data_IF_706269396974
#
_entry.id   IF_706269396974
#
_cell.length_a   1.000
_cell.length_b   1.000
_cell.length_c   1.000
_cell.angle_alpha   90.00
_cell.angle_beta   90.00
_cell.angle_gamma   90.00
#
_symmetry.space_group_name_H-M   'P 1'
#
loop_
_entity.id
_entity.type
_entity.pdbx_description
1 polymer ?
#
# COMPACT_ATOMS: atom_id res chain seq x y z
N UNK A 1 -6.97 -7.43 8.39
CA UNK A 1 -8.42 -7.24 7.84
C UNK A 1 -9.11 -8.39 7.23
N UNK A 2 -8.37 -9.34 6.73
CA UNK A 2 -8.99 -10.21 5.93
C UNK A 2 -9.77 -11.22 6.63
N UNK A 3 -8.50 -11.42 8.01
CA UNK A 3 -9.16 -12.54 8.81
C UNK A 3 -10.13 -12.22 9.91
N UNK A 4 -10.02 -10.80 10.13
CA UNK A 4 -11.36 -10.03 11.14
C UNK A 4 -12.79 -10.11 10.70
N UNK A 5 -12.68 -9.73 9.20
CA UNK A 5 -13.73 -10.14 8.32
C UNK A 5 -14.02 -11.25 8.22
N UNK A 6 -13.31 -12.02 7.85
CA UNK A 6 -13.92 -13.25 7.63
C UNK A 6 -13.40 -13.60 5.87
N UNK A 7 -12.87 -12.78 5.29
CA UNK A 7 -12.78 -12.84 3.97
C UNK A 7 -11.65 -13.74 2.96
N UNK A 8 -11.90 -14.36 2.06
CA UNK A 8 -11.03 -14.87 1.24
C UNK A 8 -9.89 -13.66 1.10
N UNK A 9 -8.72 -13.76 0.75
CA UNK A 9 -7.49 -13.01 0.45
C UNK A 9 -6.57 -13.31 -0.88
N UNK A 10 -6.75 -12.12 -1.84
CA UNK A 10 -6.44 -12.68 -3.42
C UNK A 10 -5.70 -11.30 -3.78
N UNK A 11 -4.29 -12.23 -4.65
CA UNK A 11 -3.33 -10.76 -4.67
C UNK A 11 -3.55 -11.04 -6.06
N UNK A 12 -3.59 -9.89 -6.91
CA UNK A 12 -3.70 -10.19 -8.46
C UNK A 12 -2.25 -9.05 -8.99
N UNK A 13 -1.06 -10.11 -9.14
CA UNK A 13 -0.47 -9.39 -10.11
C UNK A 13 -0.72 -9.03 -11.89
N UNK A 14 -1.00 -7.57 -12.15
CA UNK A 14 -1.85 -7.34 -13.55
C UNK A 14 -0.93 -7.18 -14.35
N UNK A 15 0.84 -7.63 -13.91
CA UNK A 15 1.74 -7.79 -15.05
C UNK A 15 1.21 -9.31 -16.17
N UNK A 16 0.92 -10.39 -15.26
CA UNK A 16 0.34 -11.75 -15.62
C UNK A 16 -0.74 -11.99 -16.40
N UNK A 17 -1.29 -10.64 -16.30
CA UNK A 17 -3.20 -10.98 -16.90
C UNK A 17 -2.86 -9.96 -18.74
N UNK A 18 -3.08 -10.81 -19.64
CA UNK A 18 -2.61 -10.38 -20.62
C UNK A 18 -3.75 -9.92 -21.43
N UNK A 19 -4.95 -9.70 -20.88
CA UNK A 19 -6.23 -9.10 -21.52
C UNK A 19 -7.26 -8.33 -20.50
N UNK A 20 -8.50 -7.63 -21.10
CA UNK A 20 -8.93 -7.40 -20.27
C UNK A 20 -10.06 -8.41 -19.79
N UNK A 21 -10.51 -9.09 -21.08
CA UNK A 21 -11.18 -10.27 -20.46
C UNK A 21 -11.10 -11.24 -20.09
N UNK A 22 -9.88 -11.41 -19.41
CA UNK A 22 -8.90 -12.43 -18.97
C UNK A 22 -9.19 -12.23 -17.43
N UNK A 23 -8.71 -10.70 -17.61
CA UNK A 23 -9.18 -10.01 -15.94
C UNK A 23 -10.47 -10.21 -15.65
N UNK A 24 -11.54 -10.23 -16.40
CA UNK A 24 -13.02 -9.83 -16.60
C UNK A 24 -13.21 -10.94 -15.78
N UNK A 25 -12.82 -12.71 -16.61
CA UNK A 25 -13.53 -13.57 -15.74
C UNK A 25 -12.73 -14.09 -14.87
N UNK A 26 -11.58 -13.64 -14.29
CA UNK A 26 -10.91 -14.11 -13.20
C UNK A 26 -12.05 -13.36 -11.77
N UNK A 27 -12.05 -11.99 -12.28
CA UNK A 27 -13.35 -11.14 -11.43
C UNK A 27 -14.57 -11.50 -10.93
N UNK A 28 -15.32 -11.86 -12.17
CA UNK A 28 -16.14 -12.76 -12.33
C UNK A 28 -16.14 -14.11 -11.32
N UNK A 29 -15.38 -14.87 -11.80
CA UNK A 29 -15.18 -16.55 -11.44
C UNK A 29 -15.07 -16.28 -9.68
N UNK A 30 -14.45 -15.54 -8.77
CA UNK A 30 -13.80 -15.21 -7.27
C UNK A 30 -15.34 -15.33 -6.70
N UNK A 31 -15.10 -16.45 -5.42
CA UNK A 31 -16.36 -16.17 -4.99
C UNK A 31 -16.67 -15.58 -3.98
N UNK A 32 -17.79 -15.28 -2.84
CA UNK A 32 -18.34 -14.21 -2.22
C UNK A 32 -17.44 -14.19 -0.84
N UNK A 33 -17.46 -12.98 -0.32
CA UNK A 33 -16.36 -12.99 0.91
C UNK A 33 -15.17 -12.58 0.12
N UNK A 34 -14.43 -11.99 -0.43
CA UNK A 34 -13.19 -11.59 -1.21
C UNK A 34 -12.76 -10.45 -1.38
N UNK A 35 -11.43 -10.31 -0.81
CA UNK A 35 -10.94 -9.15 -0.61
C UNK A 35 -9.91 -9.24 -1.70
N UNK A 36 -9.30 -8.07 -2.61
CA UNK A 36 -8.69 -8.06 -3.80
C UNK A 36 -7.41 -7.39 -3.41
N UNK A 37 -6.17 -7.51 -3.35
CA UNK A 37 -5.42 -6.59 -3.61
C UNK A 37 -4.88 -6.43 -4.88
N UNK A 38 -4.47 -4.94 -5.71
CA UNK A 38 -3.54 -4.98 -6.61
C UNK A 38 -2.36 -3.81 -6.04
N UNK A 39 -1.50 -4.16 -6.01
CA UNK A 39 -0.29 -3.46 -5.57
C UNK A 39 -0.08 -3.25 -6.81
N UNK A 40 1.24 -1.58 -6.30
CA UNK A 40 2.10 -0.68 -7.35
C UNK A 40 0.79 -0.47 -8.57
N UNK A 41 0.20 0.04 -8.54
CA UNK A 41 -0.81 0.55 -9.34
C UNK A 41 -0.06 1.67 -10.58
N UNK A 42 0.68 2.19 -9.74
CA UNK A 42 1.50 3.18 -10.69
C UNK A 42 2.58 2.67 -11.55
N UNK A 43 2.78 1.42 -10.87
CA UNK A 43 3.86 0.90 -11.92
C UNK A 43 3.16 0.31 -13.28
N UNK A 44 1.99 0.03 -13.25
CA UNK A 44 1.71 -0.87 -14.48
C UNK A 44 1.24 0.05 -15.72
N UNK A 45 0.94 1.27 -15.53
CA UNK A 45 0.25 2.63 -16.25
C UNK A 45 1.07 3.40 -16.61
N UNK A 46 2.27 3.67 -15.68
CA UNK A 46 3.37 4.70 -16.35
C UNK A 46 3.71 4.91 -17.37
N UNK A 47 3.96 3.45 -18.48
CA UNK A 47 4.38 3.00 -19.56
C UNK A 47 3.19 3.19 -20.49
N UNK A 48 2.38 3.97 -20.34
CA UNK A 48 1.27 4.12 -21.51
C UNK A 48 1.73 6.15 -21.88
N UNK A 49 2.03 6.74 -20.67
CA UNK A 49 2.41 7.87 -21.03
C UNK A 49 3.79 8.29 -21.32
N UNK A 50 4.65 7.26 -21.61
CA UNK A 50 5.65 7.70 -22.10
C UNK A 50 6.08 6.97 -23.63
N UNK A 51 4.99 7.11 -24.75
CA UNK A 51 5.88 7.05 -26.01
C UNK A 51 5.20 7.61 -27.01
N UNK A 52 5.46 8.80 -27.06
CA UNK A 52 5.38 9.49 -28.33
C UNK A 52 6.51 9.45 -28.90
N UNK A 53 6.87 8.62 -29.84
CA UNK A 53 7.98 8.56 -31.13
C UNK A 53 8.79 7.51 -30.29
N UNK A 54 8.91 6.24 -31.02
CA UNK A 54 9.27 5.31 -32.08
C UNK A 54 8.50 4.35 -32.20
N UNK A 55 8.01 4.15 -33.97
CA UNK A 55 7.69 3.42 -34.49
C UNK A 55 8.47 2.12 -34.69
N UNK A 56 8.27 0.80 -33.93
CA UNK A 56 8.63 -0.74 -34.28
C UNK A 56 7.55 -1.69 -33.31
N UNK A 57 6.77 -2.10 -34.68
CA UNK A 57 6.49 -3.48 -34.43
C UNK A 57 4.86 -4.23 -33.07
N UNK A 58 3.99 -4.50 -33.34
CA UNK A 58 3.04 -5.75 -33.01
C UNK A 58 3.09 -6.07 -31.37
N UNK A 59 3.56 -5.53 -30.54
CA UNK A 59 3.27 -5.21 -28.83
C UNK A 59 2.33 -4.95 -27.86
N UNK A 60 1.64 -3.88 -28.94
CA UNK A 60 0.53 -2.94 -27.83
C UNK A 60 -0.55 -3.49 -28.09
N UNK A 61 -1.02 -4.69 -28.22
CA UNK A 61 -2.31 -5.10 -28.04
C UNK A 61 -2.59 -5.92 -26.36
N UNK A 62 -1.51 -6.41 -25.67
CA UNK A 62 -2.09 -6.97 -24.54
C UNK A 62 -1.53 -6.27 -23.64
N UNK A 63 -1.70 -4.52 -23.18
CA UNK A 63 -1.80 -4.55 -21.73
C UNK A 63 -3.37 -4.13 -21.20
N UNK A 64 -2.97 -4.49 -19.71
CA UNK A 64 -4.46 -4.35 -19.40
C UNK A 64 -4.34 -2.69 -18.88
N UNK A 65 -5.65 -1.90 -18.93
CA UNK A 65 -6.07 -0.68 -18.75
C UNK A 65 -6.42 -0.68 -17.40
N UNK A 66 -6.11 0.30 -16.66
CA UNK A 66 -6.80 1.05 -15.45
C UNK A 66 -8.02 1.22 -15.31
N UNK A 67 -8.75 2.05 -16.28
CA UNK A 67 -9.48 2.39 -16.90
C UNK A 67 -10.09 1.14 -17.31
N UNK A 68 -9.82 0.38 -18.30
CA UNK A 68 -10.61 -1.69 -18.66
C UNK A 68 -11.47 -2.27 -17.20
N UNK A 69 -10.32 -2.13 -16.18
CA UNK A 69 -10.53 -2.90 -14.83
C UNK A 69 -11.84 -1.77 -14.55
N UNK A 70 -11.53 -0.74 -13.98
CA UNK A 70 -12.56 0.12 -13.40
C UNK A 70 -14.13 0.32 -14.24
N UNK A 71 -14.24 0.39 -15.27
CA UNK A 71 -14.87 0.56 -16.34
C UNK A 71 -15.68 -1.43 -15.58
N UNK A 72 -14.80 -2.29 -15.96
CA UNK A 72 -15.38 -3.71 -15.40
C UNK A 72 -15.64 -3.46 -13.69
N UNK A 73 -15.22 -2.64 -12.81
CA UNK A 73 -16.14 -2.85 -11.45
C UNK A 73 -16.99 -1.97 -11.68
N UNK A 74 -17.31 -0.77 -12.17
CA UNK A 74 -18.69 -0.11 -12.24
C UNK A 74 -19.88 -0.22 -12.96
N UNK A 75 -19.69 -1.24 -13.96
CA UNK A 75 -20.71 -1.41 -14.67
C UNK A 75 -21.07 -2.89 -14.37
N UNK A 76 -20.10 -4.15 -14.31
CA UNK A 76 -20.61 -5.76 -14.44
C UNK A 76 -20.82 -6.18 -13.03
N UNK A 77 -19.36 -5.32 -12.17
CA UNK A 77 -19.47 -6.04 -10.71
C UNK A 77 -21.01 -5.73 -9.90
N UNK A 78 -21.55 -4.35 -9.75
CA UNK A 78 -22.19 -4.28 -9.27
C UNK A 78 -23.45 -4.88 -9.28
N UNK A 79 -23.48 -6.14 -10.24
CA UNK A 79 -24.98 -7.01 -10.60
C UNK A 79 -24.59 -8.44 -9.93
N UNK A 80 -23.01 -8.75 -9.64
CA UNK A 80 -22.64 -10.02 -8.99
C UNK A 80 -22.16 -10.29 -8.11
N UNK A 81 -22.71 -10.44 -6.94
CA UNK A 81 -22.03 -11.13 -5.69
C UNK A 81 -22.33 -9.98 -4.71
N UNK A 82 -22.52 -10.35 -3.28
CA UNK A 82 -23.10 -9.54 -2.13
C UNK A 82 -22.04 -9.02 -1.39
N UNK A 83 -20.84 -9.12 -1.71
CA UNK A 83 -19.94 -9.05 -0.35
C UNK A 83 -17.86 -9.30 -1.53
N UNK A 84 -17.65 -8.28 -1.93
CA UNK A 84 -16.19 -8.05 -2.46
C UNK A 84 -15.80 -6.36 -2.00
N UNK A 85 -14.57 -6.60 -1.28
CA UNK A 85 -13.61 -5.57 -1.47
C UNK A 85 -12.17 -5.61 -2.55
N UNK A 86 -11.82 -4.38 -3.27
CA UNK A 86 -10.83 -3.91 -3.56
C UNK A 86 -9.80 -2.76 -3.08
N UNK A 87 -8.42 -3.39 -2.90
CA UNK A 87 -7.80 -2.72 -2.18
C UNK A 87 -6.59 -1.95 -3.41
N UNK A 88 -6.23 -1.02 -3.88
CA UNK A 88 -5.23 -0.63 -4.64
C UNK A 88 -4.19 0.02 -3.09
N UNK A 89 -2.79 -0.74 -4.37
CA UNK A 89 -1.56 0.25 -3.07
C UNK A 89 -1.21 1.15 -4.20
N UNK A 90 -0.90 1.89 -4.26
CA UNK A 90 -0.23 3.07 -4.91
C UNK A 90 1.56 4.14 -4.12
N UNK A 91 1.92 4.35 -4.46
CA UNK A 91 3.33 5.00 -3.77
C UNK A 91 3.11 6.69 -4.32
N UNK A 92 2.73 6.76 -5.75
CA UNK A 92 2.37 7.96 -6.28
C UNK A 92 0.80 8.39 -6.50
N UNK A 93 0.33 9.00 -5.89
CA UNK A 93 -1.25 8.69 -6.00
C UNK A 93 -1.74 9.99 -7.27
N UNK A 94 -0.63 10.72 -7.29
CA UNK A 94 -0.69 11.94 -8.09
C UNK A 94 -0.63 10.94 -9.73
N UNK A 95 -0.18 10.28 -9.77
CA UNK A 95 0.08 9.40 -11.36
C UNK A 95 -1.22 9.28 -11.61
N UNK A 96 -2.10 8.78 -10.71
CA UNK A 96 -3.26 8.31 -11.54
C UNK A 96 -4.08 9.38 -11.99
N UNK A 97 -4.80 8.48 -12.90
CA UNK A 97 -6.41 9.60 -13.11
C UNK A 97 -7.21 9.89 -12.60
N UNK A 98 -7.54 11.23 -12.30
CA UNK A 98 -8.19 11.33 -10.98
C UNK A 98 -10.61 11.00 -11.58
N UNK A 99 -9.97 10.26 -12.80
CA UNK A 99 -11.38 9.69 -12.73
C UNK A 99 -11.31 8.51 -12.57
N UNK A 100 -10.81 7.75 -11.71
CA UNK A 100 -10.62 6.90 -10.99
C UNK A 100 -10.86 7.16 -9.61
N UNK A 101 -10.06 8.03 -9.12
CA UNK A 101 -10.70 8.51 -7.29
C UNK A 101 -11.79 9.07 -7.28
N UNK A 102 -12.63 8.79 -8.24
CA UNK A 102 -14.22 9.13 -7.95
C UNK A 102 -14.72 8.09 -7.10
N UNK A 103 -15.92 8.87 -6.38
CA UNK A 103 -16.97 8.25 -5.91
C UNK A 103 -17.52 6.96 -6.46
N UNK A 104 -17.58 6.00 -6.27
CA UNK A 104 -17.98 5.02 -6.94
C UNK A 104 -17.35 3.66 -7.61
N UNK A 105 -16.21 4.24 -7.61
CA UNK A 105 -14.89 3.47 -8.31
C UNK A 105 -13.74 3.46 -7.35
N UNK A 106 -13.35 4.53 -6.15
CA UNK A 106 -12.32 4.08 -4.95
C UNK A 106 -13.00 5.27 -4.04
N UNK A 107 -14.13 4.96 -3.36
CA UNK A 107 -14.29 5.46 -2.55
C UNK A 107 -13.67 5.61 -1.22
N UNK A 108 -12.70 5.17 -0.33
CA UNK A 108 -11.90 5.08 0.31
C UNK A 108 -10.60 5.24 0.33
N UNK A 109 -10.24 5.97 0.42
CA UNK A 109 -8.32 6.86 0.25
C UNK A 109 -7.65 6.74 2.11
N UNK A 110 -6.90 5.80 2.15
CA UNK A 110 -5.98 5.56 2.96
C UNK A 110 -4.49 6.26 3.02
N UNK A 111 -4.18 6.83 3.98
CA UNK A 111 -2.76 7.45 3.83
C UNK A 111 -1.63 6.71 4.66
N UNK A 112 -0.97 6.21 4.23
CA UNK A 112 0.04 5.63 5.55
C UNK A 112 1.15 6.49 5.13
N UNK A 113 1.32 6.79 6.56
CA UNK A 113 2.88 8.22 5.92
C UNK A 113 3.80 7.41 7.10
N UNK A 114 4.87 8.61 7.69
CA UNK A 114 5.45 8.14 8.14
C UNK A 114 5.33 7.57 9.66
N UNK A 115 6.20 7.50 10.41
CA UNK A 115 6.24 6.68 11.88
C UNK A 115 5.96 8.00 13.03
N UNK A 116 4.54 8.02 13.15
CA UNK A 116 4.18 9.36 14.11
C UNK A 116 4.16 8.51 15.70
N UNK A 117 4.15 9.49 16.72
CA UNK A 117 4.36 8.98 18.12
C UNK A 117 3.47 7.70 18.77
N UNK A 118 2.43 7.70 18.38
CA UNK A 118 1.34 6.78 18.44
C UNK A 118 1.63 5.03 17.70
N UNK A 119 1.83 5.53 16.27
CA UNK A 119 2.70 3.98 15.55
C UNK A 119 3.91 3.87 16.63
N UNK A 120 4.77 4.74 16.93
CA UNK A 120 6.04 4.38 17.95
C UNK A 120 5.55 3.69 18.67
N UNK A 121 5.39 3.92 20.15
CA UNK A 121 4.66 3.22 20.92
C UNK A 121 3.73 2.13 20.62
N UNK A 122 2.44 2.10 19.65
CA UNK A 122 2.18 0.47 19.34
C UNK A 122 3.60 -0.12 18.98
N UNK A 123 4.37 0.33 18.06
CA UNK A 123 5.48 -1.29 17.85
C UNK A 123 6.49 -0.92 19.38
N UNK A 124 6.42 -0.63 19.87
CA UNK A 124 7.56 -0.65 21.10
C UNK A 124 6.41 -1.55 22.31
N UNK A 125 5.25 -1.21 22.14
CA UNK A 125 4.43 -2.28 23.10
C UNK A 125 4.66 -3.29 22.52
N UNK A 126 4.33 -3.58 21.22
CA UNK A 126 4.58 -5.10 20.84
C UNK A 126 5.65 -5.63 20.48
N UNK A 127 6.73 -5.35 20.31
CA UNK A 127 7.98 -5.73 20.77
C UNK A 127 8.51 -5.99 22.14
N UNK A 128 9.00 -5.13 22.83
CA UNK A 128 9.36 -4.94 24.19
C UNK A 128 8.74 -5.21 25.01
N UNK A 129 6.68 -5.18 24.94
CA UNK A 129 6.04 -4.91 26.02
C UNK A 129 6.06 -4.01 26.95
N UNK A 130 5.97 -2.94 26.41
CA UNK A 130 7.15 -1.49 27.35
C UNK A 130 5.67 -0.41 26.84
N UNK A 131 5.49 0.33 27.94
CA UNK A 131 3.96 1.36 27.76
C UNK A 131 5.08 2.90 28.05
N UNK A 132 5.85 2.63 28.70
CA UNK A 132 6.99 3.38 29.00
C UNK A 132 8.33 3.12 28.89
N UNK A 133 9.35 4.46 28.97
CA UNK A 133 10.74 4.24 29.05
C UNK A 133 11.30 5.40 29.59
N UNK A 134 12.81 5.47 29.91
CA UNK A 134 13.35 6.60 30.33
C UNK A 134 13.70 8.09 28.88
N UNK A 135 14.08 6.91 27.99
CA UNK A 135 14.48 7.79 26.80
C UNK A 135 12.85 8.19 25.50
N UNK A 136 11.24 7.29 25.94
CA UNK A 136 10.62 8.41 25.35
C UNK A 136 10.22 9.67 25.08
N UNK A 137 10.37 10.76 25.91
CA UNK A 137 10.19 11.68 26.08
C UNK A 137 11.15 12.58 24.58
N UNK A 138 12.48 12.21 24.17
CA UNK A 138 13.92 12.22 23.67
C UNK A 138 13.02 11.62 22.33
N UNK A 139 12.57 10.52 22.25
CA UNK A 139 11.95 9.76 20.88
C UNK A 139 10.98 10.81 20.52
N UNK A 140 10.06 11.35 21.39
CA UNK A 140 8.76 11.87 21.08
C UNK A 140 8.92 13.24 20.64
N UNK A 141 9.85 13.65 21.13
CA UNK A 141 11.00 14.95 20.30
C UNK A 141 11.50 14.88 18.90
N UNK A 142 12.04 13.83 18.76
CA UNK A 142 12.88 13.67 17.69
C UNK A 142 11.97 13.40 16.85
N UNK A 143 10.75 12.66 16.93
CA UNK A 143 10.16 12.36 15.77
C UNK A 143 8.98 13.45 15.18
N UNK A 144 9.12 14.47 16.04
CA UNK A 144 8.37 15.69 15.57
C UNK A 144 9.33 16.42 14.80
N UNK A 145 10.97 16.06 14.71
CA UNK A 145 11.58 16.97 13.70
C UNK A 145 12.21 16.26 12.58
N UNK A 146 12.12 14.84 12.71
CA UNK A 146 12.62 13.90 11.40
C UNK A 146 11.37 13.15 10.84
N UNK A 147 11.47 12.99 9.46
CA UNK A 147 10.79 11.87 8.46
C UNK A 147 11.38 10.19 8.52
N UNK A 148 10.54 9.33 9.31
CA UNK A 148 10.92 8.14 10.08
C UNK A 148 9.62 7.22 9.38
N UNK A 149 9.89 6.30 8.78
CA UNK A 149 9.07 5.54 8.11
C UNK A 149 8.77 4.02 9.20
N UNK A 150 7.53 3.84 9.46
CA UNK A 150 7.84 2.53 10.37
C UNK A 150 8.18 1.30 10.23
N UNK A 151 8.68 1.26 9.01
CA UNK A 151 9.85 -0.05 8.84
C UNK A 151 10.74 0.36 9.37
N UNK A 152 11.72 1.42 8.66
CA UNK A 152 13.26 2.12 9.59
C UNK A 152 12.93 1.85 10.95
N UNK A 153 11.69 2.55 11.71
CA UNK A 153 12.00 2.12 13.48
C UNK A 153 11.73 0.96 13.55
N UNK A 154 11.00 0.20 13.07
CA UNK A 154 11.00 -1.14 13.00
C UNK A 154 12.29 -2.32 13.04
N UNK A 155 13.15 -2.28 11.85
CA UNK A 155 14.73 -2.74 11.82
C UNK A 155 15.02 -2.18 12.87
N UNK A 156 15.20 -0.74 13.54
CA UNK A 156 16.05 -0.58 14.89
C UNK A 156 15.70 -1.15 16.16
N UNK A 157 14.24 -1.48 16.23
CA UNK A 157 13.74 -2.17 17.24
C UNK A 157 14.13 -3.68 17.49
N UNK A 158 14.04 -4.25 16.04
CA UNK A 158 14.66 -5.52 16.06
C UNK A 158 16.20 -5.91 16.13
N UNK A 159 16.91 -4.55 16.01
CA UNK A 159 18.72 -4.84 16.29
C UNK A 159 18.87 -5.85 17.68
N UNK A 160 18.08 -5.91 18.60
CA UNK A 160 18.64 -6.03 20.17
C UNK A 160 17.20 -6.61 20.71
N UNK A 161 17.00 -7.07 21.10
CA UNK A 161 15.92 -8.05 22.42
C UNK A 161 16.22 -7.00 23.62
N UNK A 162 17.15 -6.58 23.77
CA UNK A 162 17.31 -5.05 25.07
C UNK A 162 17.00 -4.22 24.19
N UNK A 163 15.51 -3.98 25.00
CA UNK A 163 14.86 -2.24 24.58
C UNK A 163 15.71 -1.16 24.80
N UNK A 164 16.33 -1.08 26.30
CA UNK A 164 17.55 0.22 26.28
C UNK A 164 18.48 0.06 25.04
N UNK A 165 19.34 -1.15 24.88
CA UNK A 165 19.94 -1.01 23.86
C UNK A 165 19.21 -0.24 22.47
N UNK A 166 18.05 -1.32 22.17
CA UNK A 166 17.63 -0.80 20.47
C UNK A 166 16.96 0.90 20.91
N UNK A 167 16.34 1.27 21.90
CA UNK A 167 16.01 2.52 22.03
C UNK A 167 17.12 3.44 22.12
N UNK A 168 17.70 3.47 22.23
CA UNK A 168 19.62 4.35 22.72
C UNK A 168 20.23 3.97 20.74
N UNK A 169 20.12 2.97 20.30
CA UNK A 169 20.03 2.82 18.57
C UNK A 169 19.40 3.89 17.72
N UNK A 170 17.68 3.60 18.28
CA UNK A 170 16.95 4.17 17.76
C UNK A 170 17.29 6.32 17.73
N UNK A 171 17.35 6.74 18.60
CA UNK A 171 17.51 7.51 19.26
C UNK A 171 18.94 8.36 18.19
N UNK A 172 19.77 7.32 18.14
CA UNK A 172 20.64 7.66 17.35
C UNK A 172 20.77 7.99 15.76
N UNK A 173 20.09 7.00 15.37
CA UNK A 173 19.46 7.39 14.13
C UNK A 173 18.69 8.37 13.50
N UNK A 174 17.83 8.43 14.85
CA UNK A 174 16.82 9.62 14.81
C UNK A 174 18.18 11.33 14.29
N UNK A 175 19.10 10.87 15.43
CA UNK A 175 20.05 12.37 15.64
C UNK A 175 20.77 12.55 14.45
N UNK A 176 21.00 11.70 14.11
CA UNK A 176 22.12 11.33 12.73
C UNK A 176 21.40 11.78 11.63
N UNK A 177 19.67 11.57 11.50
CA UNK A 177 18.63 12.38 10.45
C UNK A 177 18.70 13.86 10.17
N UNK A 178 18.36 13.94 11.68
CA UNK A 178 18.01 15.79 12.08
C UNK A 178 19.21 16.48 11.77
N UNK A 179 20.30 16.34 11.83
CA UNK A 179 21.65 16.36 10.86
C UNK A 179 21.94 16.77 9.86
N UNK A 180 21.18 16.32 9.12
CA UNK A 180 21.41 15.75 7.24
C UNK A 180 19.55 17.12 6.95
#
# INVERSE_FOLDING_TARGET
MANYLRFNLYDLDLSVVYSNSALQRLLIGMPNKSIFVIEDIDCCFSTASREEEKEDDSHYERRITLSGLLNFIDGLWSTCGEKRIIVFTTNYKERLDPALLRPGRMDMHVYMGYCGWEAFKTLARNYFLIDDHALFPAIQVLLSTVEVTPAEVTEMLLRSEDADVALQGLVKLFQDKEKK
#
